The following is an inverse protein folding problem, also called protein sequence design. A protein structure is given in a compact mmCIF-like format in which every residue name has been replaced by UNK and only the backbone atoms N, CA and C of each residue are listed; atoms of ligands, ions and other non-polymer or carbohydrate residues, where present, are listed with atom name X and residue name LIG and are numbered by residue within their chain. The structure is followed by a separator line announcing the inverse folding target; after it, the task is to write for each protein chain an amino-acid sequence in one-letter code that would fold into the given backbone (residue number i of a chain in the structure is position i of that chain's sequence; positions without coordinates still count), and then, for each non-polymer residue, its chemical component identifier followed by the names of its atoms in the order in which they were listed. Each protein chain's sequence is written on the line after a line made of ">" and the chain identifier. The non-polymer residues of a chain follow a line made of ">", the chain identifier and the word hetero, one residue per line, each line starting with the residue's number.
data_IF_769395469696
#
_entry.id   IF_769395469696
#
_cell.length_a   1.000
_cell.length_b   1.000
_cell.length_c   1.000
_cell.angle_alpha   90.00
_cell.angle_beta   90.00
_cell.angle_gamma   90.00
#
_symmetry.space_group_name_H-M   'P 1'
#
loop_
_entity.id
_entity.type
_entity.pdbx_description
1 polymer ?
#
# COMPACT_ATOMS: atom_id res chain seq x y z
N UNK A 1 -6.96 5.59 16.56
CA UNK A 1 -6.85 5.39 17.85
C UNK A 1 -5.41 4.64 18.49
N UNK A 2 -4.85 4.78 19.68
CA UNK A 2 -4.00 4.63 20.06
C UNK A 2 -3.01 3.36 19.87
N UNK A 3 -3.64 2.16 20.18
CA UNK A 3 -3.60 0.49 19.84
C UNK A 3 -3.27 0.29 18.10
N UNK A 4 -3.52 0.74 17.12
CA UNK A 4 -2.95 1.04 15.73
C UNK A 4 -1.76 1.52 15.52
N UNK A 5 -1.41 2.70 16.26
CA UNK A 5 -0.39 3.09 16.32
C UNK A 5 0.93 1.97 16.58
N UNK A 6 0.66 2.05 17.72
CA UNK A 6 1.65 0.20 18.23
C UNK A 6 1.86 -0.19 17.33
N UNK A 7 1.07 -1.05 16.55
CA UNK A 7 1.43 -2.06 15.91
C UNK A 7 1.67 -1.79 14.54
N UNK A 8 1.60 -0.20 13.59
CA UNK A 8 2.31 0.29 13.12
C UNK A 8 3.90 0.38 13.30
N UNK A 9 4.32 1.09 14.44
CA UNK A 9 5.54 1.13 15.04
C UNK A 9 5.80 -0.22 14.87
N UNK A 10 5.63 -1.83 15.65
CA UNK A 10 5.88 -2.98 15.52
C UNK A 10 6.24 -3.45 14.23
N UNK A 11 5.57 -3.04 13.53
CA UNK A 11 5.25 -3.41 12.04
C UNK A 11 6.94 -2.83 11.12
N UNK A 12 7.32 -0.81 11.38
CA UNK A 12 7.92 -0.80 10.81
C UNK A 12 9.55 -1.09 11.51
N UNK A 13 9.17 -1.21 12.99
CA UNK A 13 10.82 -1.29 13.91
C UNK A 13 11.09 -2.76 13.94
N UNK A 14 10.33 -3.75 13.88
CA UNK A 14 10.65 -5.27 14.65
C UNK A 14 10.18 -6.06 12.62
N UNK A 15 9.69 -5.51 11.84
CA UNK A 15 9.38 -6.14 10.66
C UNK A 15 10.35 -5.16 9.30
N UNK A 16 10.49 -5.91 8.50
CA UNK A 16 10.87 -5.43 7.27
C UNK A 16 9.24 -5.24 6.40
N UNK A 17 8.83 -4.18 6.28
CA UNK A 17 7.94 -3.59 5.71
C UNK A 17 7.91 -2.99 4.56
N UNK A 18 7.79 -3.59 3.31
CA UNK A 18 8.09 -4.19 1.68
C UNK A 18 7.48 -3.08 1.05
N UNK A 19 6.06 -2.97 1.43
CA UNK A 19 5.01 -2.41 0.61
C UNK A 19 3.67 -1.72 1.50
N UNK A 20 3.08 -0.90 1.08
CA UNK A 20 1.34 -0.72 1.86
C UNK A 20 0.57 -0.61 -0.27
N UNK A 21 -0.10 -1.01 -0.26
CA UNK A 21 -1.23 -1.24 -1.43
C UNK A 21 -2.33 -0.41 -1.13
N UNK A 22 -2.89 1.01 -1.05
CA UNK A 22 -4.16 1.05 -0.92
C UNK A 22 -4.89 0.85 -2.03
N UNK A 23 -6.16 0.35 -1.40
CA UNK A 23 -7.33 -0.40 -2.58
C UNK A 23 -8.22 0.13 -2.44
N UNK A 24 -8.93 0.56 -3.63
CA UNK A 24 -10.09 1.43 -2.86
C UNK A 24 -11.12 0.30 -2.22
N UNK A 25 -12.41 1.42 -1.90
CA UNK A 25 -13.44 1.25 -1.07
C UNK A 25 -14.73 0.68 -2.05
N UNK A 26 -14.45 0.40 -3.06
CA UNK A 26 -15.49 -0.83 -3.68
C UNK A 26 -14.94 -2.13 -4.48
N UNK A 27 -13.55 -2.15 -4.16
CA UNK A 27 -12.68 -3.35 -4.02
C UNK A 27 -13.78 -4.52 -3.82
N UNK A 28 -14.65 -4.56 -2.83
CA UNK A 28 -14.75 -6.10 -2.07
C UNK A 28 -16.32 -5.35 -1.80
N UNK A 29 -17.58 -4.81 -2.55
CA UNK A 29 -18.45 -4.46 -2.73
C UNK A 29 -19.19 -5.92 -3.46
N UNK A 30 -20.48 -6.18 -2.76
CA UNK A 30 -21.35 -5.32 -2.21
C UNK A 30 -20.85 -5.83 -0.49
N UNK A 31 -20.05 -6.79 -0.44
CA UNK A 31 -19.78 -7.47 0.93
C UNK A 31 -19.11 -6.07 1.90
N UNK A 32 -18.22 -5.53 1.42
CA UNK A 32 -17.50 -4.55 2.09
C UNK A 32 -17.67 -2.83 1.40
N UNK A 33 -18.20 -1.75 1.61
CA UNK A 33 -17.57 -0.42 1.16
C UNK A 33 -16.76 0.43 1.73
N UNK A 34 -15.58 -0.45 2.64
CA UNK A 34 -14.42 0.13 3.25
C UNK A 34 -13.41 0.62 2.89
N UNK A 35 -12.43 1.59 2.88
CA UNK A 35 -10.99 1.13 2.18
C UNK A 35 -10.40 0.15 2.85
N UNK A 36 -9.12 -0.81 2.14
CA UNK A 36 -8.73 -1.58 2.63
C UNK A 36 -7.17 -1.39 2.12
N UNK A 37 -6.26 -2.27 2.60
CA UNK A 37 -4.84 -1.99 2.24
C UNK A 37 -4.48 -3.68 2.24
N UNK A 38 -3.09 -3.77 0.88
CA UNK A 38 -2.55 -4.87 1.23
C UNK A 38 -0.91 -4.16 1.68
N UNK A 39 -0.71 -5.40 2.74
CA UNK A 39 0.62 -5.05 3.43
C UNK A 39 1.90 -6.49 2.75
N UNK A 40 2.63 -5.83 2.64
CA UNK A 40 3.89 -6.87 2.04
C UNK A 40 4.93 -6.53 3.25
N UNK A 41 4.93 -7.43 3.76
CA UNK A 41 6.28 -7.70 4.88
C UNK A 41 6.86 -8.66 5.15
N UNK A 42 8.27 -9.27 5.47
CA UNK A 42 8.81 -10.05 6.23
C UNK A 42 8.85 -9.81 7.90
N UNK A 43 8.68 -11.17 8.12
CA UNK A 43 9.11 -11.17 10.21
C UNK A 43 10.64 -10.93 9.70
N UNK A 44 11.08 -10.08 10.96
CA UNK A 44 12.03 -9.62 11.70
C UNK A 44 13.38 -8.64 9.91
N UNK A 45 14.09 -8.19 10.49
CA UNK A 45 14.83 -7.56 9.62
C UNK A 45 14.34 -5.42 9.94
N UNK A 46 15.25 -4.61 9.31
CA UNK A 46 14.53 -3.29 9.80
C UNK A 46 13.73 -2.81 8.74
N UNK A 47 13.00 -2.16 8.46
CA UNK A 47 12.07 -1.39 7.34
C UNK A 47 13.28 -0.22 7.35
N UNK A 48 13.50 0.12 5.89
CA UNK A 48 14.36 1.13 5.52
C UNK A 48 13.48 2.18 4.49
N UNK A 49 13.03 1.42 3.67
CA UNK A 49 11.87 2.32 2.62
C UNK A 49 10.73 1.56 2.67
N UNK A 50 9.51 2.22 2.67
CA UNK A 50 8.67 1.49 2.22
C UNK A 50 7.95 1.73 0.78
N UNK A 51 7.60 0.90 0.05
CA UNK A 51 6.93 1.46 -1.53
C UNK A 51 5.24 1.64 -1.37
N UNK A 52 4.45 2.60 -1.56
CA UNK A 52 3.25 2.88 -1.85
C UNK A 52 2.80 2.61 -3.15
N UNK A 53 1.36 2.43 -3.15
CA UNK A 53 1.07 1.98 -4.47
C UNK A 53 -0.66 2.25 -4.29
N UNK A 54 -0.82 3.47 -5.07
CA UNK A 54 -2.74 3.51 -4.81
C UNK A 54 -3.20 2.79 -6.16
N UNK A 55 -4.09 1.51 -5.66
CA UNK A 55 -4.91 1.27 -6.54
C UNK A 55 -6.12 1.82 -7.08
N UNK A 56 -6.87 2.15 -8.38
CA UNK A 56 -7.81 2.66 -8.75
C UNK A 56 -8.79 1.74 -9.45
N UNK A 57 -8.19 0.43 -9.76
CA UNK A 57 -9.08 -0.40 -10.56
C UNK A 57 -8.34 -1.94 -9.93
N UNK A 58 -9.27 -3.04 -9.87
CA UNK A 58 -9.00 -4.30 -9.45
C UNK A 58 -9.40 -5.41 -11.21
N UNK A 59 -10.18 -4.43 -12.04
CA UNK A 59 -10.75 -5.34 -13.35
C UNK A 59 -12.15 -5.06 -12.92
N UNK A 60 -13.00 -4.69 -11.92
CA UNK A 60 -14.07 -4.19 -12.02
C UNK A 60 -14.72 -3.01 -11.50
N UNK A 61 -15.69 -2.66 -12.41
CA UNK A 61 -16.32 -1.30 -11.16
C UNK A 61 -16.52 -1.00 -9.68
N UNK A 62 -16.22 -0.36 -9.24
CA UNK A 62 -16.00 -0.01 -8.18
C UNK A 62 -17.91 0.41 -7.46
N UNK A 63 -18.90 -0.29 -7.98
CA UNK A 63 -20.05 0.11 -7.74
C UNK A 63 -20.29 -1.66 -7.29
N UNK A 64 -21.62 -1.90 -6.70
CA UNK A 64 -22.10 -3.31 -5.78
C UNK A 64 -22.60 -4.26 -6.78
N UNK A 65 -22.45 -3.60 -8.18
CA UNK A 65 -22.70 -4.74 -9.38
C UNK A 65 -21.67 -5.36 -9.76
N UNK A 66 -19.74 -4.65 -9.89
CA UNK A 66 -19.18 -5.22 -9.64
C UNK A 66 -18.99 -6.18 -11.47
N UNK A 67 -19.35 -5.00 -12.39
CA UNK A 67 -18.92 -5.34 -13.83
C UNK A 67 -17.46 -5.66 -14.29
N UNK A 68 -17.49 -6.63 -14.93
CA UNK A 68 -15.58 -6.16 -15.76
C UNK A 68 -15.52 -5.33 -16.54
N UNK A 69 -14.36 -4.84 -16.24
CA UNK A 69 -13.92 -3.65 -17.27
C UNK A 69 -12.15 -4.11 -17.73
N UNK A 70 -12.00 -3.93 -18.45
CA UNK A 70 -10.55 -3.78 -19.12
C UNK A 70 -9.53 -2.95 -18.29
N UNK A 71 -9.79 -2.09 -17.18
CA UNK A 71 -8.97 -1.38 -16.34
C UNK A 71 -8.09 -2.71 -15.24
N UNK A 72 -7.29 -2.34 -15.36
CA UNK A 72 -7.04 -3.45 -13.73
C UNK A 72 -5.05 -3.21 -13.33
N UNK A 73 -4.82 -2.23 -12.39
CA UNK A 73 -3.75 -1.91 -11.98
C UNK A 73 -3.04 -3.18 -11.28
N UNK A 74 -3.52 -4.33 -11.07
CA UNK A 74 -2.90 -5.62 -10.61
C UNK A 74 -1.46 -5.95 -11.08
N UNK A 75 -1.59 -6.40 -12.75
CA UNK A 75 -0.66 -6.28 -13.42
C UNK A 75 0.30 -5.20 -13.38
N UNK A 76 0.56 -4.07 -13.36
CA UNK A 76 1.43 -2.86 -13.03
C UNK A 76 1.60 -2.77 -11.74
N UNK A 77 1.11 -3.17 -10.74
CA UNK A 77 1.45 -3.00 -9.12
C UNK A 77 2.51 -4.32 -9.16
N UNK A 78 2.38 -5.41 -9.73
CA UNK A 78 3.23 -6.74 -9.87
C UNK A 78 4.21 -6.11 -10.08
N UNK A 79 4.64 -5.64 -11.36
CA UNK A 79 5.50 -5.36 -12.67
C UNK A 79 6.13 -4.03 -11.50
N UNK A 80 5.89 -3.12 -11.37
CA UNK A 80 6.33 -2.06 -10.06
C UNK A 80 6.75 -2.12 -9.17
N UNK A 81 6.01 -2.95 -8.24
CA UNK A 81 6.81 -3.71 -7.42
C UNK A 81 8.01 -4.52 -7.37
N UNK A 82 8.23 -5.43 -8.75
CA UNK A 82 9.36 -6.49 -8.92
C UNK A 82 10.71 -5.08 -9.45
N UNK A 83 10.23 -4.36 -10.62
CA UNK A 83 10.77 -3.23 -10.23
C UNK A 83 11.66 -2.00 -9.54
N UNK A 84 11.19 -1.98 -8.40
CA UNK A 84 11.31 -1.13 -7.29
C UNK A 84 12.61 -1.18 -7.18
N UNK A 85 13.02 0.47 -6.53
CA UNK A 85 14.63 0.34 -6.11
C UNK A 85 14.52 1.73 -4.84
N UNK A 86 14.94 0.95 -3.49
CA UNK A 86 14.50 1.93 -2.42
C UNK A 86 16.03 3.41 -2.72
N UNK A 87 16.54 3.50 -3.84
CA UNK A 87 17.62 4.64 -3.93
C UNK A 87 16.51 5.70 -5.10
N UNK A 88 15.32 5.58 -5.02
CA UNK A 88 14.50 6.56 -5.73
C UNK A 88 13.10 7.24 -4.98
N UNK A 89 13.31 7.91 -4.36
CA UNK A 89 12.25 8.82 -3.76
C UNK A 89 11.17 9.15 -4.79
N UNK A 90 9.96 8.87 -4.94
CA UNK A 90 9.00 9.09 -6.28
C UNK A 90 8.64 10.26 -5.73
N UNK A 91 7.98 11.00 -7.10
CA UNK A 91 7.06 12.10 -6.97
C UNK A 91 5.58 11.54 -6.42
N UNK A 92 5.38 12.37 -5.06
CA UNK A 92 4.02 12.10 -4.00
C UNK A 92 2.64 11.91 -4.72
N UNK A 93 3.02 12.77 -5.66
CA UNK A 93 1.85 12.52 -7.02
C UNK A 93 1.66 11.92 -8.02
N UNK A 94 2.46 10.98 -7.91
CA UNK A 94 2.27 9.42 -8.62
C UNK A 94 1.85 8.25 -8.17
N UNK A 95 1.00 7.94 -8.85
CA UNK A 95 0.07 6.29 -8.45
C UNK A 95 1.48 5.38 -7.74
N UNK A 96 2.73 5.45 -7.58
CA UNK A 96 3.59 4.93 -7.01
C UNK A 96 4.50 5.38 -6.28
N UNK A 97 5.10 5.39 -5.25
CA UNK A 97 6.30 6.21 -4.41
C UNK A 97 7.07 5.33 -3.70
N UNK A 98 8.19 5.53 -3.31
CA UNK A 98 9.20 5.34 -1.87
C UNK A 98 8.77 6.03 -1.22
N UNK A 99 8.94 5.89 0.53
CA UNK A 99 9.12 6.40 1.23
C UNK A 99 9.85 5.91 2.38
N UNK A 100 10.99 7.06 2.86
CA UNK A 100 12.13 6.17 4.02
C UNK A 100 11.60 6.24 5.44
N UNK A 101 11.90 5.59 5.66
CA UNK A 101 11.19 5.11 7.18
C UNK A 101 11.55 6.56 8.45
N UNK A 102 12.19 7.22 8.48
CA UNK A 102 12.80 8.49 8.34
C UNK A 102 11.19 9.23 8.65
N UNK A 103 10.75 9.43 7.58
CA UNK A 103 9.48 10.47 7.15
C UNK A 103 8.39 9.48 8.01
N UNK A 104 8.05 8.17 8.04
CA UNK A 104 7.11 7.32 8.64
C UNK A 104 6.96 7.87 9.98
N UNK A 105 8.22 7.98 10.65
CA UNK A 105 8.62 8.25 12.03
C UNK A 105 8.22 9.42 11.91
N UNK A 106 8.80 10.37 11.53
CA UNK A 106 8.54 11.91 11.60
C UNK A 106 6.50 11.80 11.35
N UNK A 107 5.56 11.20 10.76
CA UNK A 107 4.65 11.35 10.22
C UNK A 107 3.91 10.06 11.46
N UNK A 108 4.28 10.35 12.71
CA UNK A 108 3.66 8.93 13.70
C UNK A 108 3.57 8.07 13.33
N UNK A 109 4.42 7.11 12.37
CA UNK A 109 3.93 5.71 11.88
C UNK A 109 2.58 5.78 11.15
N UNK A 110 2.26 7.01 10.86
CA UNK A 110 0.89 6.94 9.37
C UNK A 110 1.73 5.91 8.41
N UNK A 111 1.02 5.38 7.90
CA UNK A 111 1.14 4.65 6.30
C UNK A 111 -0.44 4.16 5.45
#
# INVERSE_FOLDING_TARGET
>A
GKAFEAVRKLMIEKAELKAVIAVPSGAFKPYAGVSTAILIFTKGGETNHVWFYDMQADGYTLDDKRNKIAESDLPDIVQRYKARSAKKDGDRKLQYFMVPKKEIVENNYDL
#
